data_IF_105204116548
#
_entry.id   IF_105204116548
#
_cell.length_a   1.000
_cell.length_b   1.000
_cell.length_c   1.000
_cell.angle_alpha   90.00
_cell.angle_beta   90.00
_cell.angle_gamma   90.00
#
_symmetry.space_group_name_H-M   'P 1'
#
loop_
_entity.id
_entity.type
_entity.pdbx_description
1 polymer ?
#
# COMPACT_ATOMS: atom_id res chain seq x y z
N UNK A 1 -50.19 24.95 -27.07
CA UNK A 1 -48.69 25.29 -26.79
C UNK A 1 -48.06 25.03 -25.52
N UNK A 2 -47.62 23.55 -25.40
CA UNK A 2 -46.24 23.55 -24.27
C UNK A 2 -45.85 22.16 -24.54
N UNK A 3 -44.74 22.03 -25.18
CA UNK A 3 -44.31 20.90 -25.75
C UNK A 3 -43.40 21.07 -24.27
N UNK A 4 -43.74 19.79 -23.67
CA UNK A 4 -42.78 19.22 -22.43
C UNK A 4 -41.59 18.02 -23.45
N UNK A 5 -40.39 18.84 -23.55
CA UNK A 5 -39.48 18.25 -24.01
C UNK A 5 -38.27 18.45 -22.69
N UNK A 6 -38.13 17.87 -22.20
CA UNK A 6 -37.16 18.20 -21.07
C UNK A 6 -36.69 17.13 -19.76
N UNK A 7 -35.56 15.99 -19.90
CA UNK A 7 -34.90 15.49 -18.75
C UNK A 7 -35.26 14.12 -18.23
N UNK A 8 -34.90 13.49 -19.10
CA UNK A 8 -34.57 12.36 -18.35
C UNK A 8 -33.38 11.33 -18.78
N UNK A 9 -32.52 12.19 -18.50
CA UNK A 9 -30.57 11.99 -18.55
C UNK A 9 -29.96 12.36 -17.58
N UNK A 10 -31.17 12.93 -16.38
CA UNK A 10 -29.48 13.03 -15.05
C UNK A 10 -29.94 12.14 -13.49
N UNK A 11 -29.86 10.74 -14.20
CA UNK A 11 -30.19 10.04 -13.15
C UNK A 11 -29.18 8.55 -12.93
N UNK A 12 -28.13 8.62 -13.70
CA UNK A 12 -27.31 7.44 -13.83
C UNK A 12 -25.81 7.81 -13.72
N UNK A 13 -25.48 9.03 -13.86
CA UNK A 13 -24.26 9.46 -13.50
C UNK A 13 -23.74 9.43 -12.31
N UNK A 14 -24.46 8.86 -10.90
CA UNK A 14 -24.11 9.60 -9.71
C UNK A 14 -23.79 8.21 -8.81
N UNK A 15 -24.10 6.86 -9.76
CA UNK A 15 -23.62 5.58 -9.33
C UNK A 15 -21.57 5.06 -9.62
N UNK A 16 -20.98 5.58 -10.29
CA UNK A 16 -19.69 5.67 -10.64
C UNK A 16 -18.77 6.30 -9.74
N UNK A 17 -19.06 7.03 -8.90
CA UNK A 17 -18.19 7.18 -7.61
C UNK A 17 -18.42 6.16 -6.54
N UNK A 18 -18.04 4.88 -6.78
CA UNK A 18 -17.71 3.93 -6.14
C UNK A 18 -16.16 4.20 -5.69
N UNK A 19 -16.08 3.77 -4.35
CA UNK A 19 -14.35 4.47 -3.86
C UNK A 19 -13.30 3.24 -5.28
N UNK A 20 -13.14 3.53 -6.53
CA UNK A 20 -12.15 2.83 -7.00
C UNK A 20 -10.48 3.28 -6.46
N UNK A 21 -9.93 2.50 -5.37
CA UNK A 21 -8.84 2.48 -4.52
C UNK A 21 -8.07 1.94 -6.16
N UNK A 22 -7.85 3.16 -6.78
CA UNK A 22 -7.23 2.13 -8.17
C UNK A 22 -5.75 2.26 -7.85
N UNK A 23 -5.24 1.49 -7.51
CA UNK A 23 -3.79 0.39 -7.31
C UNK A 23 -3.66 0.53 -8.63
N UNK A 24 -2.11 0.94 -8.56
CA UNK A 24 -1.05 0.82 -10.02
C UNK A 24 -0.96 -1.12 -10.53
N UNK A 25 -0.81 -1.71 -9.41
CA UNK A 25 -0.37 -2.82 -9.46
C UNK A 25 -1.15 -3.72 -10.65
N UNK A 26 -0.10 -4.45 -11.39
CA UNK A 26 -0.05 -5.32 -12.08
C UNK A 26 0.59 -6.12 -11.84
N UNK A 27 0.49 -7.70 -12.75
CA UNK A 27 1.09 -8.73 -12.58
C UNK A 27 1.73 -9.06 -14.24
N UNK A 28 3.22 -8.71 -14.32
CA UNK A 28 3.88 -8.95 -15.33
C UNK A 28 4.94 -9.79 -15.50
N UNK A 29 4.69 -10.93 -16.19
CA UNK A 29 5.80 -11.97 -15.81
C UNK A 29 5.72 -12.98 -14.64
N UNK A 30 4.75 -12.85 -13.81
CA UNK A 30 4.45 -13.23 -12.47
C UNK A 30 4.95 -12.53 -11.56
N UNK A 31 5.77 -11.09 -12.34
CA UNK A 31 6.22 -10.33 -11.30
C UNK A 31 5.19 -9.06 -10.79
N UNK A 32 4.71 -8.98 -9.45
CA UNK A 32 4.21 -8.06 -9.35
C UNK A 32 4.48 -6.57 -9.81
N UNK A 33 4.11 -5.56 -10.55
CA UNK A 33 4.67 -4.19 -10.68
C UNK A 33 3.39 -2.90 -10.26
N UNK A 34 4.33 -1.77 -9.81
CA UNK A 34 3.58 -0.71 -9.47
C UNK A 34 3.08 -0.69 -8.41
N UNK A 35 3.32 -1.45 -7.71
CA UNK A 35 3.36 -1.12 -5.70
C UNK A 35 3.91 0.21 -5.49
N UNK A 36 2.91 0.86 -4.22
CA UNK A 36 3.47 1.93 -3.79
C UNK A 36 2.86 2.07 -2.54
N UNK A 37 4.74 2.27 -2.25
CA UNK A 37 4.51 2.13 -0.71
C UNK A 37 4.36 4.04 -0.30
N UNK A 38 3.46 4.60 0.05
CA UNK A 38 3.73 6.32 0.61
C UNK A 38 3.84 6.21 2.41
N UNK A 39 5.25 7.30 2.72
CA UNK A 39 5.62 7.89 3.64
C UNK A 39 4.44 8.83 3.94
N UNK A 40 3.74 8.90 5.25
CA UNK A 40 2.96 10.06 5.21
C UNK A 40 3.45 11.17 6.23
N UNK A 41 3.32 12.29 5.63
CA UNK A 41 3.80 13.92 5.72
C UNK A 41 3.77 13.92 7.64
N UNK A 42 3.11 13.22 8.41
CA UNK A 42 3.42 13.41 9.59
C UNK A 42 4.49 12.45 10.01
N UNK A 43 4.83 11.57 9.36
CA UNK A 43 6.54 10.84 10.27
C UNK A 43 7.44 11.28 9.93
N UNK A 44 8.16 11.75 10.77
CA UNK A 44 9.31 12.47 11.17
C UNK A 44 10.62 11.65 10.49
N UNK A 45 11.31 12.72 9.30
CA UNK A 45 12.26 12.40 8.62
C UNK A 45 12.95 11.32 9.50
N UNK A 46 13.32 10.18 8.60
CA UNK A 46 14.34 8.98 8.80
C UNK A 46 15.15 9.06 8.01
N UNK A 47 16.58 8.79 8.10
CA UNK A 47 17.33 8.47 7.19
C UNK A 47 17.32 7.10 6.66
N UNK A 48 16.94 6.31 7.76
CA UNK A 48 16.95 4.51 7.96
C UNK A 48 15.98 4.60 7.09
N UNK A 49 14.77 5.29 7.38
CA UNK A 49 12.99 4.76 7.16
C UNK A 49 13.08 4.14 5.58
N UNK A 50 13.37 4.89 5.08
CA UNK A 50 13.39 4.26 2.68
C UNK A 50 14.38 3.08 2.90
N UNK A 51 15.17 3.03 3.25
CA UNK A 51 16.29 1.87 3.69
C UNK A 51 15.48 0.40 4.49
N UNK A 52 14.81 0.68 5.33
CA UNK A 52 14.48 -0.56 6.31
C UNK A 52 13.04 -0.64 5.37
N UNK A 53 12.50 0.23 4.97
CA UNK A 53 11.05 -0.31 3.46
C UNK A 53 11.53 -1.14 2.68
N UNK A 54 13.17 -0.63 2.16
CA UNK A 54 13.89 -1.36 0.77
C UNK A 54 13.47 -2.37 0.98
N UNK A 55 14.49 -3.28 2.82
CA UNK A 55 15.13 -4.22 3.05
C UNK A 55 13.79 -5.36 3.47
N UNK A 56 12.67 -4.31 3.88
CA UNK A 56 11.17 -5.42 3.99
C UNK A 56 10.91 -6.20 2.83
N UNK A 57 10.55 -5.25 1.86
CA UNK A 57 10.18 -5.48 0.62
C UNK A 57 10.82 -6.22 -0.11
N UNK A 58 12.52 -6.11 -0.02
CA UNK A 58 13.68 -6.93 -0.65
C UNK A 58 13.56 -8.41 -0.26
N UNK A 59 13.22 -8.95 1.67
CA UNK A 59 13.15 -9.97 2.06
C UNK A 59 11.56 -10.47 2.20
N UNK A 60 11.42 -9.99 1.60
CA UNK A 60 9.57 -10.18 1.64
C UNK A 60 9.03 -11.06 0.13
N UNK A 61 9.81 -10.51 -0.72
CA UNK A 61 9.91 -10.96 -2.30
C UNK A 61 9.99 -12.51 -2.22
N UNK A 62 11.50 -13.05 -1.70
CA UNK A 62 11.37 -14.95 -1.68
C UNK A 62 10.60 -15.54 -0.80
N UNK A 63 9.98 -15.01 0.02
CA UNK A 63 9.04 -15.28 1.03
C UNK A 63 7.22 -15.41 0.07
N UNK A 64 6.98 -14.49 -0.49
CA UNK A 64 5.87 -14.51 -1.14
C UNK A 64 5.97 -15.70 -2.59
N UNK A 65 7.15 -15.53 -3.35
CA UNK A 65 7.77 -16.48 -4.16
C UNK A 65 7.71 -17.88 -3.79
N UNK A 66 7.93 -18.36 -2.46
CA UNK A 66 7.70 -19.66 -1.77
C UNK A 66 6.48 -20.00 -1.34
N UNK A 67 5.67 -19.20 -0.79
CA UNK A 67 4.26 -19.22 -0.12
C UNK A 67 3.40 -19.60 -1.36
N UNK A 68 3.67 -18.76 -2.64
CA UNK A 68 2.64 -19.11 -3.87
C UNK A 68 2.88 -20.32 -4.92
N UNK A 69 4.20 -21.35 -4.41
CA UNK A 69 4.10 -22.72 -5.20
C UNK A 69 5.67 -21.99 -6.11
N UNK A 70 6.37 -21.00 -5.66
CA UNK A 70 7.15 -20.49 -6.63
C UNK A 70 6.96 -19.52 -7.76
N UNK A 71 5.62 -19.14 -7.66
CA UNK A 71 4.87 -17.95 -8.84
C UNK A 71 5.31 -16.74 -8.84
N UNK A 72 4.70 -16.39 -7.37
CA UNK A 72 4.92 -14.60 -7.83
C UNK A 72 5.85 -13.65 -6.61
N UNK A 73 6.09 -12.62 -7.62
CA UNK A 73 7.29 -11.92 -6.76
C UNK A 73 7.12 -10.68 -6.79
N UNK A 74 7.63 -9.49 -5.94
CA UNK A 74 7.82 -8.53 -6.28
C UNK A 74 8.78 -8.19 -7.46
N UNK A 75 8.27 -7.13 -8.05
CA UNK A 75 9.34 -6.87 -9.79
C UNK A 75 9.53 -5.12 -9.45
N UNK A 76 8.96 -4.57 -9.42
CA UNK A 76 8.50 -3.14 -9.59
C UNK A 76 7.91 -2.90 -8.18
N UNK A 77 8.68 -1.84 -7.11
CA UNK A 77 8.57 -0.92 -6.20
C UNK A 77 8.79 0.32 -5.61
N UNK A 78 7.59 1.42 -5.74
CA UNK A 78 7.72 2.53 -5.70
C UNK A 78 7.54 2.76 -4.53
N UNK A 79 8.51 3.72 -3.60
CA UNK A 79 8.47 4.08 -2.46
C UNK A 79 8.07 6.02 -3.01
N UNK A 80 7.15 6.39 -2.26
CA UNK A 80 6.46 8.09 -2.29
C UNK A 80 7.02 9.04 -0.93
N UNK A 81 7.96 9.67 -1.33
CA UNK A 81 8.36 10.28 -0.19
C UNK A 81 7.59 11.89 -0.34
N UNK A 82 7.77 12.09 1.26
CA UNK A 82 6.61 13.10 1.44
C UNK A 82 6.93 14.54 1.27
N UNK A 83 6.39 15.73 0.26
CA UNK A 83 6.95 16.65 0.01
C UNK A 83 7.68 17.73 1.03
N UNK A 84 7.39 17.19 2.59
CA UNK A 84 8.00 18.27 3.34
C UNK A 84 8.98 17.04 4.12
N UNK A 85 9.64 16.38 3.58
CA UNK A 85 11.01 15.70 3.40
C UNK A 85 12.13 16.27 2.88
N UNK A 86 13.12 16.70 2.87
CA UNK A 86 14.08 17.24 2.61
C UNK A 86 14.64 16.33 0.93
N UNK A 87 14.83 16.70 0.10
CA UNK A 87 14.68 16.80 -1.29
C UNK A 87 16.09 16.39 -1.59
N UNK A 88 16.38 15.31 -1.66
CA UNK A 88 17.84 14.34 -1.54
C UNK A 88 17.75 14.18 -3.58
N UNK A 89 19.03 14.70 -4.58
CA UNK A 89 19.72 13.98 -5.64
C UNK A 89 18.74 12.94 -6.39
N UNK A 90 18.62 11.24 -5.08
CA UNK A 90 18.20 10.25 -5.56
C UNK A 90 17.01 10.28 -5.98
N UNK A 91 16.02 11.16 -5.00
CA UNK A 91 14.64 11.57 -5.52
C UNK A 91 14.04 11.24 -6.90
N UNK A 92 13.13 11.15 -7.81
CA UNK A 92 12.62 11.38 -8.78
C UNK A 92 11.05 11.93 -8.78
N UNK A 93 10.76 12.79 -9.40
CA UNK A 93 9.26 13.03 -9.70
C UNK A 93 8.46 11.92 -9.50
N UNK A 94 7.79 11.70 -9.20
CA UNK A 94 6.41 10.49 -9.38
C UNK A 94 5.63 10.49 -10.39
N UNK A 95 5.54 9.77 -11.52
CA UNK A 95 4.72 9.31 -12.61
C UNK A 95 3.40 9.92 -12.51
N UNK A 96 3.35 8.69 -11.69
CA UNK A 96 1.36 8.46 -11.54
C UNK A 96 1.10 7.90 -10.01
N UNK A 97 2.44 7.95 -9.54
CA UNK A 97 2.39 7.25 -7.97
C UNK A 97 1.68 8.59 -7.01
N UNK A 98 0.61 8.20 -6.16
CA UNK A 98 0.41 9.62 -5.66
C UNK A 98 -0.04 9.15 -4.04
N UNK A 99 -0.25 9.92 -3.43
CA UNK A 99 -0.69 9.09 -1.46
C UNK A 99 -2.11 8.35 -2.12
N UNK A 100 -2.84 9.17 -2.71
CA UNK A 100 -4.65 8.30 -2.96
C UNK A 100 -4.32 6.94 -3.47
N UNK A 101 -3.12 6.72 -4.06
CA UNK A 101 -3.41 5.58 -5.01
C UNK A 101 -2.51 4.31 -4.17
N UNK A 102 -1.59 5.18 -3.28
CA UNK A 102 -0.88 4.03 -2.41
C UNK A 102 -1.39 2.79 -2.03
N UNK A 103 -0.89 1.67 -2.04
CA UNK A 103 -1.26 0.04 -1.74
C UNK A 103 -0.78 0.36 0.07
N UNK A 104 0.32 0.53 0.08
CA UNK A 104 0.59 0.53 1.39
C UNK A 104 1.35 2.04 2.05
N UNK A 105 0.43 2.43 3.30
CA UNK A 105 1.06 3.91 3.81
C UNK A 105 1.84 3.58 5.09
N UNK A 106 3.27 4.29 5.05
CA UNK A 106 3.74 4.04 6.59
C UNK A 106 3.47 5.26 7.73
N UNK A 107 2.84 5.23 8.22
CA UNK A 107 2.52 6.24 9.03
C UNK A 107 2.47 6.32 10.66
N UNK A 108 2.21 7.21 11.34
CA UNK A 108 2.07 7.43 13.03
C UNK A 108 1.25 6.38 13.22
N UNK A 109 1.53 5.68 14.43
CA UNK A 109 0.49 4.04 15.10
C UNK A 109 -1.09 4.80 15.46
N UNK A 110 -1.84 3.72 14.92
CA UNK A 110 -3.32 4.18 15.19
C UNK A 110 -4.39 3.37 15.64
N UNK A 111 -4.81 3.00 17.16
CA UNK A 111 -4.11 4.20 17.91
C UNK A 111 -3.01 4.11 18.62
N UNK A 112 -2.39 5.64 19.30
CA UNK A 112 -1.17 5.54 19.61
C UNK A 112 -0.69 4.33 20.47
N UNK A 113 -1.56 3.85 20.64
CA UNK A 113 -0.80 2.33 21.98
C UNK A 113 -0.80 1.44 20.85
N UNK A 114 -1.67 1.00 19.58
CA UNK A 114 -1.09 -0.13 18.71
C UNK A 114 -0.41 0.59 17.55
N UNK A 115 1.42 -0.03 17.98
CA UNK A 115 2.39 0.30 16.88
C UNK A 115 2.35 -1.12 15.49
N UNK A 116 1.19 -1.51 15.68
CA UNK A 116 1.41 -2.56 15.12
C UNK A 116 0.66 -2.51 13.11
N UNK A 117 1.00 -3.15 12.35
CA UNK A 117 0.76 -3.37 11.25
C UNK A 117 -1.17 -3.28 10.96
N UNK A 118 -2.06 -3.10 9.95
CA UNK A 118 -3.20 -2.97 9.95
C UNK A 118 -3.49 -2.71 8.63
N UNK A 119 -5.04 -3.40 7.97
CA UNK A 119 -5.77 -3.03 6.67
C UNK A 119 -6.83 -2.14 6.74
N UNK A 120 -7.04 -1.55 6.25
CA UNK A 120 -8.43 -0.42 5.84
C UNK A 120 -9.22 -1.26 5.14
N UNK A 121 -10.28 -2.09 5.50
CA UNK A 121 -11.03 -2.88 4.62
C UNK A 121 -12.89 -2.51 5.16
N UNK A 122 -13.10 -2.13 4.18
CA UNK A 122 -14.73 -1.32 4.26
C UNK A 122 -15.77 -2.48 3.61
N UNK A 123 -14.95 -3.24 3.04
CA UNK A 123 -15.34 -4.53 2.40
C UNK A 123 -15.94 -5.81 3.30
N UNK A 124 -16.48 -6.82 2.36
CA UNK A 124 -16.59 -8.44 3.63
C UNK A 124 -15.57 -9.01 3.34
N UNK A 125 -15.59 -10.00 4.04
CA UNK A 125 -14.66 -11.42 4.20
C UNK A 125 -14.46 -11.69 2.69
N UNK A 126 -13.01 -11.53 2.61
CA UNK A 126 -12.65 -12.35 1.08
C UNK A 126 -12.76 -11.15 -0.08
N UNK A 127 -13.03 -10.13 0.19
CA UNK A 127 -12.54 -8.96 -1.11
C UNK A 127 -11.86 -8.16 -0.51
N UNK A 128 -10.83 -7.64 -1.47
CA UNK A 128 -9.48 -6.88 -1.30
C UNK A 128 -10.06 -5.53 -0.24
N UNK A 129 -8.98 -5.50 0.50
CA UNK A 129 -8.78 -4.14 1.32
C UNK A 129 -8.48 -2.69 0.53
N UNK A 130 -8.79 -2.03 0.92
CA UNK A 130 -8.61 -0.48 0.49
C UNK A 130 -6.92 -0.18 1.04
N UNK A 131 -6.32 -0.15 1.89
CA UNK A 131 -5.16 0.08 2.12
C UNK A 131 -4.23 -0.78 3.31
N UNK A 132 -2.83 -0.80 3.05
CA UNK A 132 -2.25 -0.71 4.43
C UNK A 132 -1.62 -0.20 4.84
N UNK A 133 -1.36 -0.34 6.57
CA UNK A 133 -0.60 0.94 7.17
C UNK A 133 0.60 -0.09 8.16
N UNK A 134 1.42 0.58 7.93
CA UNK A 134 2.55 0.35 8.85
C UNK A 134 2.92 1.45 9.66
N UNK A 135 3.76 0.91 10.87
CA UNK A 135 4.59 2.10 11.75
C UNK A 135 5.74 1.81 10.53
N UNK A 136 6.27 3.43 11.45
CA UNK A 136 7.93 3.35 11.15
C UNK A 136 9.23 1.99 12.09
N UNK A 137 8.63 1.50 13.40
CA UNK A 137 8.90 0.87 14.19
C UNK A 137 8.28 -0.42 13.97
N UNK A 138 7.56 -0.71 13.05
CA UNK A 138 7.11 -2.09 12.82
C UNK A 138 8.08 -1.80 11.41
N UNK A 139 8.21 -1.17 10.29
CA UNK A 139 9.38 -1.30 9.13
C UNK A 139 10.57 -1.80 9.87
N UNK A 140 11.15 -1.13 11.22
CA UNK A 140 12.06 -0.89 11.08
C UNK A 140 12.50 -2.08 11.69
N UNK A 141 11.80 -3.55 12.11
CA UNK A 141 11.63 -4.48 12.98
C UNK A 141 11.82 -4.45 14.38
N UNK A 142 11.63 -3.74 15.14
CA UNK A 142 11.62 -3.62 16.45
C UNK A 142 10.31 -3.82 16.93
N UNK A 143 9.24 -4.58 15.91
CA UNK A 143 8.03 -5.48 16.61
C UNK A 143 8.59 -7.16 16.56
N UNK A 144 9.71 -7.85 16.40
CA UNK A 144 10.10 -8.50 15.77
C UNK A 144 9.40 -9.82 16.71
N UNK A 145 8.99 -9.56 17.77
CA UNK A 145 8.81 -10.54 19.40
C UNK A 145 6.54 -10.43 18.86
N UNK A 146 6.79 -9.16 18.43
CA UNK A 146 5.15 -9.84 17.86
C UNK A 146 4.70 -10.20 17.37
N UNK A 147 5.43 -9.67 15.43
CA UNK A 147 5.04 -9.98 14.39
C UNK A 147 5.58 -10.90 13.78
N UNK A 148 6.61 -11.42 14.03
CA UNK A 148 8.09 -11.99 13.62
C UNK A 148 8.92 -11.03 12.39
N UNK A 149 10.06 -11.66 12.10
CA UNK A 149 10.60 -10.74 11.51
C UNK A 149 10.35 -9.86 10.27
N UNK A 150 11.02 -8.56 9.69
CA UNK A 150 10.05 -8.51 8.61
C UNK A 150 10.43 -8.99 7.62
N UNK A 151 9.79 -8.42 6.63
CA UNK A 151 9.33 -9.44 5.41
C UNK A 151 9.07 -11.00 5.50
N UNK A 152 9.07 -11.41 7.05
CA UNK A 152 8.88 -12.73 6.85
C UNK A 152 8.30 -12.49 8.45
N UNK A 153 7.02 -12.21 8.62
CA UNK A 153 5.80 -11.92 9.26
C UNK A 153 5.35 -13.61 9.78
N UNK A 154 4.85 -13.95 11.39
CA UNK A 154 4.84 -14.76 11.59
C UNK A 154 3.16 -15.62 10.76
N UNK A 155 3.69 -16.50 9.47
CA UNK A 155 2.87 -17.42 9.01
C UNK A 155 1.52 -16.57 8.46
N UNK A 156 0.81 -15.62 8.51
CA UNK A 156 0.28 -14.92 7.88
C UNK A 156 -0.36 -13.45 7.63
N UNK A 157 0.52 -13.17 8.44
CA UNK A 157 0.42 -11.79 8.36
C UNK A 157 0.84 -10.90 6.93
N UNK A 158 1.88 -11.19 6.72
CA UNK A 158 3.06 -10.90 5.84
C UNK A 158 1.78 -11.03 4.09
N UNK A 159 1.28 -12.74 4.25
CA UNK A 159 0.99 -13.25 3.20
C UNK A 159 -0.26 -12.58 2.82
N UNK A 160 -1.60 -12.73 3.80
CA UNK A 160 -2.54 -11.56 3.80
C UNK A 160 -2.45 -10.13 3.13
N UNK A 161 -1.27 -9.52 4.00
CA UNK A 161 -1.55 -8.34 3.36
C UNK A 161 -1.05 -8.05 1.56
N UNK A 162 -0.08 -9.14 1.52
CA UNK A 162 0.24 -8.73 0.00
C UNK A 162 -0.39 -9.76 -0.75
N UNK A 163 -0.94 -10.82 -1.07
CA UNK A 163 -1.86 -11.82 -1.37
C UNK A 163 -3.46 -10.73 -1.48
N UNK A 164 -3.70 -10.06 -1.01
CA UNK A 164 -5.04 -9.36 -1.07
C UNK A 164 -4.56 -7.93 -2.32
N UNK A 165 -3.42 -7.71 -2.39
CA UNK A 165 -3.31 -6.59 -3.32
C UNK A 165 -3.25 -7.54 -5.16
#
# INVERSE_FOLDING_TARGET
>A
PATARGSLFILVLHLLEGAQSNSLIQLNGNGYEGIVIAIDPNVPEDETLIQNIKDMVTKASPYLFEATEKRFYFKNVAILIPENWKAKPEYVKPKLETYKNADVVVTEPNPPENDGPYTEQMGKCGEKGEKIYFTPDFVAGKKVLQYGPQGMGRERIFCCIFLII
#
